data_IF_635280522656
#
_entry.id   IF_635280522656
#
_cell.length_a   1.000
_cell.length_b   1.000
_cell.length_c   1.000
_cell.angle_alpha   90.00
_cell.angle_beta   90.00
_cell.angle_gamma   90.00
#
_symmetry.space_group_name_H-M   'P 1'
#
loop_
_entity.id
_entity.type
_entity.pdbx_description
1 polymer ?
#
# COMPACT_ATOMS: atom_id res chain seq x y z
N UNK A 1 -0.77 10.24 -16.75
CA UNK A 1 -1.36 9.21 -15.38
C UNK A 1 -2.22 8.92 -15.89
N UNK A 2 -3.03 7.75 -15.59
CA UNK A 2 -4.63 7.53 -15.51
C UNK A 2 -4.81 6.99 -14.21
N UNK A 3 -6.23 7.22 -14.03
CA UNK A 3 -6.98 6.65 -12.95
C UNK A 3 -6.77 4.77 -12.76
N UNK A 4 -6.39 4.43 -11.86
CA UNK A 4 -5.97 2.78 -11.73
C UNK A 4 -7.29 2.27 -11.74
N UNK A 5 -6.97 0.99 -12.08
CA UNK A 5 -9.06 0.29 -12.09
C UNK A 5 -9.18 -0.47 -10.80
N UNK A 6 -8.73 0.48 -9.88
CA UNK A 6 -9.50 0.27 -8.67
C UNK A 6 -9.76 1.26 -7.87
N UNK A 7 -10.86 1.90 -6.62
CA UNK A 7 -10.98 2.94 -6.26
C UNK A 7 -10.58 3.07 -4.89
N UNK A 8 -10.38 3.96 -4.43
CA UNK A 8 -9.65 4.08 -2.76
C UNK A 8 -10.72 3.37 -1.73
N UNK A 9 -12.01 3.14 -2.01
CA UNK A 9 -12.96 2.41 -1.40
C UNK A 9 -12.65 0.85 -1.44
N UNK A 10 -12.55 0.65 -3.02
CA UNK A 10 -12.51 -1.15 -2.44
C UNK A 10 -10.73 -1.41 -2.46
N UNK A 11 -9.69 -0.51 -2.72
CA UNK A 11 -8.58 -0.73 -1.76
C UNK A 11 -8.45 -0.94 -0.29
N UNK A 12 -9.32 0.18 -0.19
CA UNK A 12 -9.23 0.23 1.72
C UNK A 12 -10.41 -1.09 2.25
N UNK A 13 -11.47 -1.82 1.29
CA UNK A 13 -12.15 -2.88 1.65
C UNK A 13 -11.33 -4.19 1.71
N UNK A 14 -10.45 -4.01 0.47
CA UNK A 14 -9.55 -5.43 0.46
C UNK A 14 -8.37 -5.12 1.50
N UNK A 15 -7.51 -4.37 1.52
CA UNK A 15 -7.03 -4.08 3.12
C UNK A 15 -7.49 -4.76 4.33
N UNK A 16 -8.78 -4.18 4.48
CA UNK A 16 -9.42 -4.56 5.67
C UNK A 16 -9.42 -6.14 5.28
N UNK A 17 -9.90 -6.77 4.79
CA UNK A 17 -9.85 -8.45 4.17
C UNK A 17 -8.29 -9.25 4.24
N UNK A 18 -7.42 -8.71 3.66
CA UNK A 18 -5.77 -8.83 4.16
C UNK A 18 -5.25 -9.03 5.55
N UNK A 19 -6.14 -8.05 6.26
CA UNK A 19 -5.86 -7.93 7.30
C UNK A 19 -5.99 -9.06 8.64
N UNK A 20 -7.30 -9.40 7.98
CA UNK A 20 -8.49 -10.45 8.61
C UNK A 20 -9.17 -10.33 10.21
N UNK A 21 -9.09 -9.06 10.08
CA UNK A 21 -9.33 -9.07 11.33
C UNK A 21 -8.41 -8.46 12.71
N UNK A 22 -7.33 -9.30 12.01
CA UNK A 22 -5.54 -9.00 12.95
C UNK A 22 -5.13 -7.85 13.07
N UNK A 23 -4.27 -7.22 13.62
CA UNK A 23 -3.42 -5.67 13.64
C UNK A 23 -2.75 -5.68 12.81
N UNK A 24 -1.71 -6.81 12.16
CA UNK A 24 -0.84 -6.77 11.03
C UNK A 24 -1.11 -7.93 10.52
N UNK A 25 -0.65 -8.06 9.29
CA UNK A 25 -0.04 -9.60 7.99
C UNK A 25 0.42 -9.05 7.23
N UNK A 26 1.48 -9.91 7.07
CA UNK A 26 2.68 -9.83 5.83
C UNK A 26 1.80 -10.60 4.47
N UNK A 27 1.57 -10.00 3.40
CA UNK A 27 1.38 -10.66 1.97
C UNK A 27 1.91 -10.11 1.13
N UNK A 28 1.78 -10.91 -0.04
CA UNK A 28 2.50 -10.54 -1.05
C UNK A 28 2.09 -8.96 -1.67
N UNK A 29 2.35 -8.36 -2.09
CA UNK A 29 2.75 -7.15 -2.32
C UNK A 29 1.52 -7.16 -3.50
N UNK A 30 1.33 -8.38 -4.83
CA UNK A 30 0.43 -8.31 -5.44
C UNK A 30 -0.98 -8.40 -5.02
N UNK A 31 -0.87 -8.98 -3.97
CA UNK A 31 -2.52 -9.48 -3.31
C UNK A 31 -2.78 -7.88 -3.10
N UNK A 32 -2.47 -7.06 -2.93
CA UNK A 32 -3.17 -5.29 -2.38
C UNK A 32 -3.91 -5.37 -3.70
N UNK A 33 -4.49 -6.03 -4.94
CA UNK A 33 -4.80 -5.05 -6.03
C UNK A 33 -5.68 -6.42 -6.54
N UNK A 34 -6.63 -6.21 -7.54
CA UNK A 34 -7.13 -7.48 -8.40
C UNK A 34 -6.97 -7.30 -9.48
N UNK A 35 -5.92 -6.37 -9.88
CA UNK A 35 -5.40 -6.27 -11.46
C UNK A 35 -3.85 -6.28 -11.61
N UNK A 36 -3.61 -6.62 -12.64
CA UNK A 36 -2.13 -6.80 -12.81
C UNK A 36 -1.57 -5.49 -13.31
N UNK A 37 -0.08 -5.68 -12.21
CA UNK A 37 1.00 -4.04 -12.66
C UNK A 37 2.31 -5.21 -12.06
N UNK A 38 3.36 -4.14 -12.39
CA UNK A 38 4.76 -5.19 -12.99
C UNK A 38 5.09 -4.40 -11.56
N UNK A 39 5.43 -3.35 -11.28
CA UNK A 39 5.84 -2.68 -10.19
C UNK A 39 4.99 -1.38 -9.37
N UNK A 40 5.25 -1.43 -8.00
CA UNK A 40 4.16 -0.53 -7.26
C UNK A 40 5.40 -0.09 -6.43
N UNK A 41 5.10 1.66 -6.57
CA UNK A 41 6.22 2.41 -5.94
C UNK A 41 5.20 3.49 -4.22
N UNK A 42 5.61 3.76 -3.88
CA UNK A 42 5.07 4.12 -2.34
C UNK A 42 6.08 5.51 -2.45
N UNK A 43 4.68 6.91 -2.48
CA UNK A 43 5.13 8.28 -2.65
C UNK A 43 4.95 8.90 -1.69
N UNK A 44 5.31 9.53 -0.51
CA UNK A 44 5.12 10.49 0.53
C UNK A 44 5.08 12.07 -0.40
N UNK A 45 3.70 12.41 -0.54
CA UNK A 45 3.53 13.84 -1.06
C UNK A 45 2.44 14.79 -0.28
N UNK A 46 1.42 15.12 -0.19
CA UNK A 46 0.67 15.94 0.60
C UNK A 46 -0.62 14.58 0.71
N UNK A 47 -0.40 13.62 0.02
CA UNK A 47 -0.72 11.94 0.62
C UNK A 47 0.02 11.60 0.02
N UNK A 48 -0.25 9.90 0.32
CA UNK A 48 0.07 8.47 0.52
C UNK A 48 -0.51 8.56 -1.19
N UNK A 49 1.00 8.36 -2.23
CA UNK A 49 0.81 7.80 -3.43
C UNK A 49 1.07 6.46 -3.90
N UNK A 50 0.45 5.64 -4.12
CA UNK A 50 0.74 4.41 -4.93
C UNK A 50 0.73 4.60 -6.44
N UNK A 51 1.80 3.70 -7.03
CA UNK A 51 2.32 4.31 -8.56
C UNK A 51 2.32 3.00 -9.12
N UNK A 52 1.35 2.64 -9.98
CA UNK A 52 1.21 1.34 -10.35
C UNK A 52 2.28 1.32 -11.70
N UNK A 53 3.26 0.89 -12.30
CA UNK A 53 3.80 0.51 -13.70
C UNK A 53 2.96 -0.71 -14.27
N UNK A 54 2.30 -0.52 -14.86
CA UNK A 54 1.38 -1.82 -15.56
C UNK A 54 1.86 -2.27 -17.28
N UNK A 55 3.39 -1.84 -17.48
CA UNK A 55 3.89 -2.30 -18.98
C UNK A 55 3.57 -1.50 -19.55
N UNK A 56 3.63 -0.22 -19.90
CA UNK A 56 2.85 0.61 -21.00
C UNK A 56 2.38 2.20 -20.09
N UNK A 57 1.61 2.17 -19.23
CA UNK A 57 0.68 2.90 -18.57
C UNK A 57 1.46 2.81 -16.86
N UNK A 58 1.26 3.88 -16.79
CA UNK A 58 1.15 4.71 -15.03
C UNK A 58 0.01 4.72 -14.75
N UNK A 59 -0.41 4.37 -13.71
CA UNK A 59 -1.42 4.86 -12.86
C UNK A 59 -1.31 5.15 -11.48
N UNK A 60 -2.19 6.18 -10.85
CA UNK A 60 -2.07 6.52 -9.49
C UNK A 60 -3.20 6.61 -8.26
N UNK A 61 -2.87 5.76 -7.55
CA UNK A 61 -4.13 5.76 -6.17
C UNK A 61 -3.67 6.59 -5.27
N UNK A 62 -4.15 8.04 -5.56
CA UNK A 62 -3.92 9.09 -3.51
C UNK A 62 -4.69 8.00 -2.50
N UNK A 63 -4.07 8.34 -1.56
CA UNK A 63 -4.64 7.85 -0.39
C UNK A 63 -4.50 8.32 0.78
N UNK A 64 -5.49 9.16 1.74
CA UNK A 64 -5.26 9.94 2.49
C UNK A 64 -4.61 9.11 3.66
N UNK A 65 -3.42 10.67 4.73
CA UNK A 65 -2.76 9.88 5.29
C UNK A 65 -3.42 9.56 6.68
N UNK A 66 -4.84 10.00 7.09
CA UNK A 66 -5.67 9.65 8.32
C UNK A 66 -6.20 8.15 7.95
N UNK A 67 -5.88 7.45 6.70
CA UNK A 67 -6.23 6.22 6.48
C UNK A 67 -5.00 5.16 6.26
N UNK A 68 -4.29 5.70 5.43
CA UNK A 68 -3.12 4.69 5.01
C UNK A 68 -1.65 6.21 5.23
N UNK A 69 -0.90 4.97 5.20
CA UNK A 69 0.71 6.02 5.25
C UNK A 69 1.80 5.25 4.94
N UNK A 70 2.67 5.38 4.72
CA UNK A 70 4.30 4.74 4.65
C UNK A 70 5.37 5.50 6.01
N UNK A 71 6.12 5.03 6.65
CA UNK A 71 6.91 5.92 7.50
C UNK A 71 7.81 6.67 6.53
N UNK A 72 8.60 8.02 7.39
CA UNK A 72 9.98 8.51 6.52
C UNK A 72 10.76 7.79 6.25
N UNK A 73 11.76 7.75 4.93
CA UNK A 73 12.88 6.62 4.36
C UNK A 73 13.71 6.25 5.42
N UNK A 74 14.14 7.26 6.25
CA UNK A 74 15.20 6.80 7.61
C UNK A 74 14.76 5.89 8.52
N UNK A 75 13.46 5.50 8.35
CA UNK A 75 12.32 4.67 9.02
C UNK A 75 13.03 3.28 8.53
N UNK A 76 13.36 2.48 9.52
CA UNK A 76 14.16 0.98 8.93
C UNK A 76 13.06 0.61 8.57
N UNK A 77 12.38 0.09 7.42
CA UNK A 77 11.60 -0.81 6.57
C UNK A 77 10.91 -0.28 5.47
N UNK A 78 10.77 1.28 5.79
CA UNK A 78 10.23 2.40 5.49
C UNK A 78 10.01 1.36 3.40
N UNK A 79 8.81 2.05 3.36
CA UNK A 79 8.67 1.75 1.62
C UNK A 79 8.87 3.31 1.00
N UNK A 80 8.55 4.33 2.02
CA UNK A 80 9.15 5.91 1.32
C UNK A 80 9.78 5.90 0.10
N UNK A 81 9.61 6.04 -1.13
CA UNK A 81 10.45 6.49 -2.22
C UNK A 81 11.04 4.75 -2.91
N UNK A 82 10.69 3.96 -2.58
CA UNK A 82 10.76 2.34 -2.88
C UNK A 82 9.55 1.80 -3.79
N UNK A 83 10.10 0.97 -4.34
CA UNK A 83 8.97 0.21 -5.09
C UNK A 83 9.29 -1.39 -5.18
N UNK A 84 8.11 -1.73 -5.03
CA UNK A 84 8.18 -3.65 -4.89
C UNK A 84 7.20 -3.73 -6.45
N UNK A 85 7.46 -5.33 -6.44
CA UNK A 85 7.14 -6.43 -7.45
C UNK A 85 5.68 -6.82 -6.68
N UNK A 86 4.89 -7.56 -7.42
CA UNK A 86 3.89 -8.61 -7.18
C UNK A 86 4.30 -9.61 -5.79
N UNK A 87 5.76 -10.44 -6.57
CA UNK A 87 6.28 -11.46 -5.35
C UNK A 87 7.05 -10.96 -3.87
N UNK A 88 7.40 -9.35 -3.89
CA UNK A 88 7.75 -8.65 -2.95
C UNK A 88 6.68 -9.25 -1.64
N UNK A 89 7.27 -9.56 -0.71
CA UNK A 89 6.77 -9.05 0.73
C UNK A 89 6.31 -8.11 1.34
N UNK A 90 5.30 -7.36 1.86
CA UNK A 90 5.08 -6.18 2.49
C UNK A 90 4.03 -6.71 4.12
N UNK A 91 4.68 -5.60 4.86
CA UNK A 91 3.96 -5.51 6.27
C UNK A 91 2.69 -4.80 6.06
N UNK A 92 1.52 -5.30 6.07
CA UNK A 92 0.42 -4.42 6.77
C UNK A 92 0.24 -4.14 7.88
N UNK A 93 0.51 -3.31 8.76
CA UNK A 93 0.09 -2.82 10.06
C UNK A 93 -0.86 -1.80 10.55
N UNK A 94 -1.75 -1.98 11.12
CA UNK A 94 -2.37 -0.81 11.99
C UNK A 94 -1.87 -0.07 12.96
N UNK A 95 -1.89 1.12 12.73
CA UNK A 95 -1.14 1.88 13.93
C UNK A 95 -1.29 2.05 15.38
N UNK A 96 -2.66 1.37 15.03
CA UNK A 96 -2.71 1.60 16.95
C UNK A 96 -3.99 0.19 16.86
N UNK A 97 -3.58 -0.52 17.94
CA UNK A 97 -3.96 -1.85 18.05
C UNK A 97 -5.57 -1.71 18.39
N UNK A 98 -6.56 -2.62 17.68
CA UNK A 98 -7.83 -2.87 18.41
C UNK A 98 -8.87 -1.32 18.13
N UNK A 99 -7.72 -0.19 17.13
CA UNK A 99 -8.40 0.94 16.45
C UNK A 99 -8.74 0.85 14.98
N UNK A 100 -9.67 1.58 14.42
CA UNK A 100 -9.24 1.76 13.01
C UNK A 100 -8.09 3.00 12.56
N UNK A 101 -7.44 2.52 13.23
CA UNK A 101 -6.20 3.74 12.85
C UNK A 101 -5.81 3.77 11.70
N UNK A 102 -4.93 4.43 10.91
CA UNK A 102 -4.18 4.37 9.39
C UNK A 102 -3.75 3.32 9.67
N UNK A 103 -3.32 2.99 8.63
CA UNK A 103 -2.39 1.51 8.30
C UNK A 103 -1.00 2.02 7.56
N UNK A 104 -0.32 1.30 7.69
CA UNK A 104 1.02 1.40 7.65
C UNK A 104 1.61 0.10 6.52
N UNK A 105 2.06 0.86 5.46
CA UNK A 105 2.66 -0.18 4.84
C UNK A 105 4.09 -0.24 4.78
N UNK A 106 4.87 -1.35 5.19
CA UNK A 106 6.32 -1.34 5.32
C UNK A 106 6.94 -2.88 4.33
N UNK A 107 7.88 -2.82 4.39
CA UNK A 107 9.14 -3.73 3.81
C UNK A 107 8.81 -4.87 4.75
N UNK A 108 7.81 -6.48 4.22
CA UNK A 108 8.15 -6.93 5.59
C UNK A 108 9.81 -7.68 6.10
N UNK A 109 10.41 -8.00 6.96
CA UNK A 109 11.22 -8.35 7.44
C UNK A 109 12.06 -9.61 7.21
#
# INVERSE_FOLDING_TARGET
MTEPPISKKQFSEHVVTLLAGKDSAVVEAGKLTDFPWKTLCFERDDRLLLKFDRGGETSVLPLPYEEFFVDEAHVVNSLEDSCVTPSDHILINKKYSGYQGPIEFQKAA
#
